data_IF_964743022694
#
_entry.id   IF_964743022694
#
_cell.length_a   1.000
_cell.length_b   1.000
_cell.length_c   1.000
_cell.angle_alpha   90.00
_cell.angle_beta   90.00
_cell.angle_gamma   90.00
#
_symmetry.space_group_name_H-M   'P 1'
#
loop_
_entity.id
_entity.type
_entity.pdbx_description
1 polymer ?
#
# COMPACT_ATOMS: atom_id res chain seq x y z
N UNK A 1 2.77 -45.29 17.35
CA UNK A 1 4.18 -44.22 16.82
C UNK A 1 4.86 -45.36 15.71
N UNK A 2 4.53 -44.80 14.30
CA UNK A 2 5.31 -45.72 13.64
C UNK A 2 6.32 -44.99 12.78
N UNK A 3 7.66 -45.10 13.31
CA UNK A 3 8.65 -45.09 12.27
C UNK A 3 9.07 -43.94 11.35
N UNK A 4 9.54 -42.55 11.49
CA UNK A 4 10.56 -41.68 10.78
C UNK A 4 11.10 -42.77 9.28
N UNK A 5 11.25 -44.32 9.48
CA UNK A 5 12.43 -44.95 8.59
C UNK A 5 11.77 -44.84 7.00
N UNK A 6 10.41 -44.71 6.98
CA UNK A 6 9.84 -45.34 5.57
C UNK A 6 9.84 -44.59 4.47
N UNK A 7 10.15 -43.09 5.08
CA UNK A 7 10.55 -41.78 3.83
C UNK A 7 11.75 -42.08 3.28
N UNK A 8 12.70 -42.34 4.42
CA UNK A 8 13.96 -42.38 3.44
C UNK A 8 14.29 -43.33 3.45
N UNK A 9 14.09 -44.61 3.76
CA UNK A 9 13.92 -46.12 2.54
C UNK A 9 13.92 -45.44 1.39
N UNK A 10 12.49 -44.73 1.05
CA UNK A 10 11.92 -44.03 -0.34
C UNK A 10 12.97 -43.01 -1.01
N UNK A 11 13.43 -42.31 -0.21
CA UNK A 11 14.96 -41.54 -0.47
C UNK A 11 15.80 -41.90 -1.51
N UNK A 12 16.32 -43.53 -0.69
CA UNK A 12 17.56 -43.82 -0.77
C UNK A 12 17.32 -44.76 -2.27
N UNK A 13 15.69 -45.45 -2.32
CA UNK A 13 15.11 -46.07 -3.61
C UNK A 13 15.22 -45.31 -4.66
N UNK A 14 15.01 -44.17 -4.09
CA UNK A 14 14.68 -42.80 -5.61
C UNK A 14 16.36 -42.70 -5.68
N UNK A 15 17.25 -42.31 -5.36
CA UNK A 15 18.66 -42.33 -5.43
C UNK A 15 19.33 -43.48 -6.39
N UNK A 16 18.63 -44.92 -6.08
CA UNK A 16 19.29 -45.93 -6.61
C UNK A 16 19.32 -46.06 -8.27
N UNK A 17 17.38 -45.76 -8.09
CA UNK A 17 17.11 -45.62 -9.65
C UNK A 17 17.36 -44.75 -10.17
N UNK A 18 18.44 -43.31 -9.74
CA UNK A 18 19.11 -42.41 -10.28
C UNK A 18 20.62 -42.72 -10.77
N UNK A 19 20.56 -43.39 -10.03
CA UNK A 19 22.35 -44.51 -9.96
C UNK A 19 22.29 -45.35 -10.95
N UNK A 20 21.35 -45.84 -11.31
CA UNK A 20 21.24 -46.99 -12.22
C UNK A 20 20.62 -47.32 -13.17
N UNK A 21 20.48 -46.56 -14.43
CA UNK A 21 19.12 -46.78 -15.08
C UNK A 21 18.62 -48.12 -15.44
N UNK A 22 19.60 -49.15 -15.42
CA UNK A 22 18.79 -50.57 -15.68
C UNK A 22 17.77 -51.16 -14.55
N UNK A 23 18.01 -50.34 -13.36
CA UNK A 23 17.45 -50.70 -12.33
C UNK A 23 15.81 -50.84 -12.47
N UNK A 24 15.12 -51.66 -12.19
CA UNK A 24 13.67 -51.75 -12.09
C UNK A 24 13.09 -50.97 -11.33
N UNK A 25 12.13 -50.36 -11.17
CA UNK A 25 11.04 -49.69 -9.76
C UNK A 25 10.83 -50.88 -9.35
N UNK A 26 9.76 -51.97 -9.27
CA UNK A 26 10.23 -53.19 -8.85
C UNK A 26 11.06 -53.65 -7.77
N UNK A 27 12.67 -53.79 -8.79
CA UNK A 27 13.16 -54.34 -8.28
C UNK A 27 13.81 -53.41 -7.13
N UNK A 28 13.68 -52.27 -6.92
CA UNK A 28 14.39 -50.98 -6.20
C UNK A 28 13.10 -51.34 -5.12
N UNK A 29 12.37 -51.32 -5.52
CA UNK A 29 10.79 -51.48 -4.06
C UNK A 29 11.51 -52.73 -3.56
N UNK A 30 11.68 -53.82 -3.92
CA UNK A 30 12.24 -54.76 -3.46
C UNK A 30 13.48 -54.99 -2.46
N UNK A 31 14.42 -54.15 -3.05
CA UNK A 31 15.80 -53.93 -2.18
C UNK A 31 15.73 -53.37 -1.16
N UNK A 32 15.08 -52.52 -0.94
CA UNK A 32 14.53 -51.19 -0.01
C UNK A 32 13.45 -51.16 1.03
N UNK A 33 12.64 -52.87 0.71
CA UNK A 33 11.73 -52.98 1.70
C UNK A 33 10.60 -51.67 1.12
N UNK A 34 10.65 -51.35 -0.05
CA UNK A 34 9.17 -50.31 0.17
C UNK A 34 8.12 -50.59 -0.92
N UNK A 35 6.83 -50.60 -0.44
CA UNK A 35 6.08 -50.76 -1.00
C UNK A 35 5.63 -50.18 -2.73
N UNK A 36 5.72 -50.63 -4.09
CA UNK A 36 6.05 -50.15 -5.14
C UNK A 36 4.94 -49.32 -5.25
N UNK A 37 4.11 -49.55 -4.91
CA UNK A 37 2.96 -48.22 -4.88
C UNK A 37 3.74 -46.79 -4.82
N UNK A 38 4.18 -46.37 -3.23
CA UNK A 38 4.60 -45.38 -2.62
C UNK A 38 5.80 -45.22 -3.67
N UNK A 39 6.65 -46.03 -4.05
CA UNK A 39 7.87 -45.61 -4.97
C UNK A 39 7.51 -45.13 -5.53
N UNK A 40 6.34 -45.25 -6.89
CA UNK A 40 5.93 -44.78 -8.03
C UNK A 40 5.39 -43.58 -8.05
N UNK A 41 4.97 -43.52 -6.39
CA UNK A 41 3.95 -42.06 -6.98
C UNK A 41 4.67 -41.15 -6.23
N UNK A 42 6.12 -41.54 -5.97
CA UNK A 42 6.90 -40.26 -5.39
C UNK A 42 8.16 -40.43 -5.97
N UNK A 43 7.87 -41.22 -7.26
CA UNK A 43 8.89 -41.04 -8.53
C UNK A 43 7.80 -40.19 -9.43
N UNK A 44 6.87 -40.15 -9.00
CA UNK A 44 6.10 -39.21 -10.26
C UNK A 44 5.86 -37.94 -9.45
N UNK A 45 6.50 -37.78 -8.45
CA UNK A 45 6.26 -36.05 -7.90
C UNK A 45 5.09 -36.05 -6.69
N UNK A 46 4.62 -37.28 -6.51
CA UNK A 46 3.20 -37.16 -5.50
C UNK A 46 4.11 -37.20 -4.07
N UNK A 47 4.31 -36.08 -3.14
CA UNK A 47 4.37 -36.04 -2.37
C UNK A 47 3.98 -36.61 -0.93
N UNK A 48 4.27 -36.79 0.45
CA UNK A 48 3.37 -37.48 1.52
C UNK A 48 2.56 -36.69 1.76
N UNK A 49 1.11 -37.27 2.54
CA UNK A 49 0.33 -36.33 2.82
C UNK A 49 0.66 -35.49 3.79
N UNK A 50 1.92 -35.79 4.59
CA UNK A 50 2.65 -34.82 5.69
C UNK A 50 3.39 -33.99 5.55
N UNK A 51 4.16 -33.93 4.15
CA UNK A 51 4.65 -33.03 3.33
C UNK A 51 3.48 -32.40 2.64
N UNK A 52 2.73 -33.03 2.40
CA UNK A 52 1.99 -32.19 1.13
C UNK A 52 1.18 -30.53 1.96
N UNK A 53 1.59 -29.72 0.90
CA UNK A 53 1.41 -28.19 0.91
C UNK A 53 -0.46 -28.01 0.77
N UNK A 54 -1.17 -27.53 1.47
CA UNK A 54 -2.23 -27.58 1.41
C UNK A 54 -2.83 -26.17 0.29
N UNK A 55 -4.04 -26.66 -0.77
CA UNK A 55 -3.95 -25.49 -1.11
C UNK A 55 -4.47 -23.84 -0.26
N UNK A 56 -4.91 -24.03 0.60
CA UNK A 56 -5.80 -23.15 1.65
C UNK A 56 -4.51 -22.39 2.26
N UNK A 57 -3.25 -22.40 1.70
CA UNK A 57 -1.86 -21.55 1.96
C UNK A 57 -2.29 -20.47 1.50
N UNK A 58 -1.76 -19.39 2.00
CA UNK A 58 -1.69 -18.50 1.13
C UNK A 58 -0.45 -17.48 1.13
N UNK A 59 0.36 -18.06 2.49
CA UNK A 59 2.11 -17.26 2.06
C UNK A 59 2.73 -18.38 1.45
N UNK A 60 3.77 -17.78 1.02
CA UNK A 60 4.85 -18.51 0.58
C UNK A 60 6.10 -19.01 1.85
N UNK A 61 7.02 -20.43 1.46
CA UNK A 61 7.92 -19.99 2.88
C UNK A 61 8.58 -19.32 3.18
N UNK A 62 9.13 -17.75 1.82
CA UNK A 62 9.46 -16.53 1.94
C UNK A 62 8.68 -15.56 2.93
N UNK A 63 7.54 -15.15 2.79
CA UNK A 63 6.73 -14.68 3.65
C UNK A 63 6.64 -15.21 4.81
N UNK A 64 6.68 -16.69 5.12
CA UNK A 64 6.38 -16.84 6.81
C UNK A 64 7.60 -16.59 7.35
N UNK A 65 8.83 -16.91 6.78
CA UNK A 65 10.01 -16.51 7.04
C UNK A 65 10.19 -15.23 7.40
N UNK A 66 9.79 -14.29 6.77
CA UNK A 66 9.90 -12.81 7.25
C UNK A 66 8.77 -12.86 8.38
N UNK A 67 7.35 -13.37 8.28
CA UNK A 67 7.05 -13.35 9.76
C UNK A 67 7.73 -13.91 10.82
N UNK A 68 8.27 -14.63 10.64
CA UNK A 68 8.86 -15.12 12.38
C UNK A 68 10.09 -14.43 12.29
N UNK A 69 10.54 -14.32 11.47
CA UNK A 69 11.95 -13.19 11.55
C UNK A 69 11.36 -11.42 12.50
N UNK A 70 10.34 -11.26 11.77
CA UNK A 70 9.46 -9.92 12.37
C UNK A 70 9.16 -10.32 13.62
N UNK A 71 8.64 -11.91 14.19
CA UNK A 71 8.29 -11.63 15.70
C UNK A 71 9.62 -11.75 16.44
N UNK A 72 10.85 -12.31 16.28
CA UNK A 72 11.69 -12.21 16.82
C UNK A 72 12.18 -11.10 17.37
N UNK A 73 12.67 -10.00 16.12
CA UNK A 73 13.12 -8.61 16.69
C UNK A 73 12.01 -7.93 17.42
N UNK A 74 10.50 -8.24 17.39
CA UNK A 74 9.63 -7.87 18.37
C UNK A 74 9.87 -7.96 19.82
N UNK A 75 10.38 -9.56 19.77
CA UNK A 75 10.86 -10.34 21.26
C UNK A 75 11.97 -9.63 21.55
N UNK A 76 13.09 -9.43 20.65
CA UNK A 76 14.28 -8.83 21.07
C UNK A 76 14.43 -7.10 21.68
N UNK A 77 13.19 -6.86 20.85
CA UNK A 77 13.30 -5.43 21.47
C UNK A 77 12.54 -5.19 23.08
N UNK A 78 11.71 -6.83 23.21
CA UNK A 78 10.95 -6.82 24.65
C UNK A 78 9.94 -6.31 24.16
N UNK A 79 8.88 -5.86 23.08
CA UNK A 79 7.50 -5.58 22.51
C UNK A 79 6.89 -7.16 21.94
N UNK A 80 5.68 -7.58 22.99
CA UNK A 80 5.29 -8.49 23.13
C UNK A 80 4.25 -8.74 21.27
N UNK A 81 4.33 -9.61 20.92
CA UNK A 81 3.92 -10.28 19.97
C UNK A 81 2.39 -11.03 19.88
N UNK A 82 1.81 -9.19 19.24
CA UNK A 82 0.46 -9.31 19.77
C UNK A 82 -0.14 -10.30 18.52
N UNK A 83 -1.05 -11.19 18.12
CA UNK A 83 -1.75 -11.97 16.70
C UNK A 83 -2.27 -10.71 15.42
N UNK A 84 -2.60 -9.50 16.08
CA UNK A 84 -3.19 -8.73 15.44
C UNK A 84 -1.85 -8.04 14.11
N UNK A 85 -0.37 -7.85 15.17
CA UNK A 85 1.10 -7.67 14.30
C UNK A 85 1.02 -8.26 13.24
N UNK A 86 0.75 -9.69 13.76
CA UNK A 86 1.50 -10.37 12.84
C UNK A 86 0.35 -10.83 11.38
N UNK A 87 -0.90 -10.14 11.84
CA UNK A 87 -1.60 -10.22 10.71
C UNK A 87 -1.90 -9.14 10.01
N UNK A 88 -1.47 -7.92 10.38
CA UNK A 88 -1.29 -6.51 9.85
C UNK A 88 0.24 -7.12 8.71
N UNK A 89 1.52 -7.79 9.13
CA UNK A 89 2.35 -8.18 8.48
C UNK A 89 2.47 -9.02 7.39
N UNK A 90 1.47 -10.03 7.99
CA UNK A 90 1.10 -10.91 6.70
C UNK A 90 0.10 -10.31 5.95
N UNK A 91 -1.05 -9.47 5.89
CA UNK A 91 -1.81 -8.61 5.39
C UNK A 91 -1.41 -7.80 4.15
N UNK A 92 0.23 -6.80 5.05
CA UNK A 92 1.04 -6.40 3.93
C UNK A 92 1.99 -7.11 2.90
N UNK A 93 2.40 -8.02 3.44
CA UNK A 93 3.03 -8.90 2.18
C UNK A 93 2.45 -9.60 1.50
N UNK A 94 1.44 -9.88 1.41
CA UNK A 94 -0.03 -9.87 0.67
C UNK A 94 -0.20 -8.89 -0.25
N UNK A 95 -0.34 -7.89 0.13
CA UNK A 95 -0.67 -6.47 -0.58
C UNK A 95 0.54 -5.99 -1.51
N UNK A 96 1.74 -6.16 -1.00
CA UNK A 96 2.62 -6.23 -1.86
C UNK A 96 3.10 -7.05 -3.14
N UNK A 97 2.65 -8.39 -2.82
CA UNK A 97 2.71 -9.25 -3.99
C UNK A 97 1.72 -9.00 -4.78
N UNK A 98 0.30 -8.19 -4.44
CA UNK A 98 -0.49 -8.04 -5.70
C UNK A 98 -0.45 -6.72 -6.10
N UNK A 99 0.48 -6.09 -5.37
CA UNK A 99 1.10 -4.98 -6.01
C UNK A 99 1.60 -5.20 -7.90
N UNK A 100 1.32 -4.01 -8.57
CA UNK A 100 2.32 -4.19 -9.68
C UNK A 100 3.88 -4.01 -10.06
N UNK A 101 4.27 -4.81 -10.78
CA UNK A 101 5.45 -4.44 -9.90
C UNK A 101 6.14 -3.25 -10.60
N UNK A 102 6.92 -2.61 -9.18
CA UNK A 102 6.76 -1.14 -8.83
C UNK A 102 7.14 -0.72 -9.89
N UNK A 103 6.19 0.03 -10.61
CA UNK A 103 5.94 0.90 -12.25
C UNK A 103 7.19 1.65 -12.09
N UNK A 104 7.40 2.92 -10.87
CA UNK A 104 8.90 3.42 -10.33
C UNK A 104 10.10 2.57 -10.72
N UNK A 105 10.03 1.51 -10.17
CA UNK A 105 11.14 0.49 -10.83
C UNK A 105 11.48 0.03 -12.09
N UNK A 106 10.31 -0.22 -12.43
CA UNK A 106 10.11 -0.81 -14.41
C UNK A 106 10.73 0.30 -15.09
N UNK A 107 10.30 1.65 -14.99
CA UNK A 107 10.51 2.61 -15.79
C UNK A 107 11.34 3.71 -15.29
N UNK A 108 11.99 3.78 -14.06
CA UNK A 108 12.89 4.25 -13.23
C UNK A 108 12.67 5.53 -13.13
N UNK A 109 11.50 5.89 -12.76
CA UNK A 109 10.90 6.68 -12.60
C UNK A 109 11.42 7.60 -11.25
N UNK A 110 11.79 8.62 -11.25
CA UNK A 110 12.47 9.16 -10.19
C UNK A 110 11.48 10.04 -9.07
N UNK A 111 12.16 10.23 -7.84
CA UNK A 111 11.01 10.50 -6.40
C UNK A 111 10.88 12.26 -7.21
N UNK A 112 11.71 12.58 -8.22
CA UNK A 112 11.43 14.46 -8.68
C UNK A 112 10.21 14.24 -9.41
N UNK A 113 9.99 12.98 -9.99
CA UNK A 113 9.18 12.78 -11.25
C UNK A 113 7.94 12.40 -10.83
N UNK A 114 8.05 12.52 -9.10
CA UNK A 114 6.57 11.96 -8.93
C UNK A 114 5.54 13.03 -8.13
N UNK A 115 4.37 13.23 -9.26
CA UNK A 115 3.60 14.37 -8.48
C UNK A 115 2.29 13.98 -7.85
N UNK A 116 1.97 14.63 -6.78
CA UNK A 116 0.19 14.79 -6.38
C UNK A 116 -0.16 16.04 -6.93
N UNK A 117 -1.03 15.92 -7.95
CA UNK A 117 -2.00 17.07 -8.67
C UNK A 117 -3.34 16.75 -7.81
N UNK A 118 -3.97 18.01 -7.28
CA UNK A 118 -5.33 17.52 -6.38
C UNK A 118 -5.85 19.59 -6.44
N UNK A 119 -7.40 18.83 -6.53
CA UNK A 119 -8.13 20.15 -6.34
C UNK A 119 -9.08 20.54 -4.85
N UNK A 120 -8.87 21.56 -4.30
CA UNK A 120 -9.49 21.69 -3.15
C UNK A 120 -10.04 23.01 -3.11
N UNK A 121 -11.48 23.08 -2.89
CA UNK A 121 -12.36 24.37 -2.65
C UNK A 121 -12.67 24.46 -1.09
N UNK A 122 -12.66 25.97 -1.37
CA UNK A 122 -12.37 26.95 0.03
C UNK A 122 -13.92 27.83 -0.03
N UNK A 123 -14.74 27.72 0.57
CA UNK A 123 -16.35 28.17 0.64
C UNK A 123 -15.86 29.62 1.62
N UNK A 124 -16.07 30.66 1.12
CA UNK A 124 -15.79 31.89 1.56
C UNK A 124 -16.84 32.37 2.58
N UNK A 125 -16.43 32.94 3.67
CA UNK A 125 -17.51 33.25 4.79
C UNK A 125 -18.12 32.03 5.54
N UNK A 126 -17.31 30.89 5.45
CA UNK A 126 -17.75 30.31 6.48
C UNK A 126 -16.28 30.01 7.12
N UNK A 127 -16.83 30.37 8.81
CA UNK A 127 -15.82 30.01 9.59
C UNK A 127 -16.18 28.92 10.37
N UNK A 128 -14.91 27.78 10.33
CA UNK A 128 -14.85 26.22 10.88
C UNK A 128 -15.25 26.36 12.44
N UNK A 129 -15.90 25.94 12.93
CA UNK A 129 -15.65 25.79 14.79
C UNK A 129 -14.58 26.11 15.50
N UNK A 130 -13.89 27.14 15.99
CA UNK A 130 -12.71 27.00 16.82
C UNK A 130 -12.70 27.02 18.05
N UNK A 131 -12.23 26.38 19.11
CA UNK A 131 -12.01 26.45 20.79
C UNK A 131 -11.14 27.89 20.78
N UNK A 132 -11.98 28.85 21.25
CA UNK A 132 -11.50 30.61 21.40
C UNK A 132 -11.67 30.45 22.95
N UNK A 133 -10.44 30.17 23.94
CA UNK A 133 -10.19 30.40 25.08
C UNK A 133 -10.29 32.12 25.63
N UNK A 134 -11.41 32.69 26.32
CA UNK A 134 -11.77 34.05 26.73
C UNK A 134 -11.98 33.95 28.13
N UNK A 135 -12.04 35.22 28.65
CA UNK A 135 -12.02 35.61 29.82
C UNK A 135 -13.33 35.06 30.20
N UNK A 136 -13.58 34.59 31.76
CA UNK A 136 -14.66 34.21 32.62
C UNK A 136 -16.01 34.87 32.86
N UNK A 137 -15.74 36.71 32.16
CA UNK A 137 -16.58 37.40 31.71
C UNK A 137 -17.33 37.51 30.64
N UNK A 138 -18.48 37.04 30.49
CA UNK A 138 -19.30 37.07 29.04
C UNK A 138 -20.25 37.99 29.64
N UNK A 139 -20.91 38.97 28.87
CA UNK A 139 -22.15 39.60 28.43
C UNK A 139 -22.86 38.84 27.01
N UNK A 140 -23.50 38.06 27.44
CA UNK A 140 -24.62 37.22 26.35
C UNK A 140 -23.78 36.62 25.94
N UNK A 141 -24.37 35.17 25.19
CA UNK A 141 -24.53 34.38 23.77
C UNK A 141 -23.60 35.42 22.78
N UNK A 142 -22.59 35.20 21.96
CA UNK A 142 -22.11 35.18 20.98
C UNK A 142 -23.24 34.61 19.97
N UNK A 143 -23.59 35.32 18.81
CA UNK A 143 -24.08 35.17 18.08
C UNK A 143 -23.18 34.84 16.49
N UNK A 144 -23.43 33.50 15.67
CA UNK A 144 -22.60 33.43 15.03
C UNK A 144 -23.07 34.47 13.85
N UNK A 145 -22.73 35.43 13.51
CA UNK A 145 -22.66 36.27 12.09
C UNK A 145 -21.91 35.85 10.78
N UNK A 146 -22.75 34.80 10.29
CA UNK A 146 -22.05 34.26 8.59
C UNK A 146 -22.43 35.44 7.66
N UNK A 147 -21.51 35.68 7.21
CA UNK A 147 -21.82 36.73 6.22
C UNK A 147 -22.63 35.80 4.94
N UNK A 148 -23.89 36.13 4.62
CA UNK A 148 -24.71 35.19 3.26
C UNK A 148 -23.77 35.03 2.43
N UNK A 149 -22.80 35.18 1.79
CA UNK A 149 -21.95 34.88 0.77
C UNK A 149 -21.40 33.75 0.70
N UNK A 150 -21.82 32.14 0.25
CA UNK A 150 -20.96 31.17 0.14
C UNK A 150 -20.46 30.67 -1.05
N UNK A 151 -19.98 31.49 -1.76
CA UNK A 151 -18.98 31.49 -3.00
C UNK A 151 -18.06 30.15 -2.45
N UNK A 152 -17.91 29.71 -3.84
CA UNK A 152 -16.39 28.57 -3.44
C UNK A 152 -15.10 29.85 -4.20
N UNK A 153 -13.92 29.50 -3.42
CA UNK A 153 -12.95 29.50 -4.10
C UNK A 153 -11.82 28.14 -4.69
N UNK A 154 -11.57 28.17 -5.81
CA UNK A 154 -11.36 26.69 -6.04
C UNK A 154 -9.69 26.80 -5.85
N UNK A 155 -8.84 25.50 -5.86
CA UNK A 155 -7.06 25.95 -5.23
C UNK A 155 -6.93 24.74 -6.00
N UNK A 156 -6.30 24.99 -7.45
CA UNK A 156 -4.95 23.08 -7.43
C UNK A 156 -3.78 23.46 -6.84
N UNK A 157 -3.59 22.37 -6.85
CA UNK A 157 -1.58 22.62 -6.14
C UNK A 157 -1.41 21.47 -7.09
N UNK A 158 0.26 21.23 -6.93
CA UNK A 158 0.71 20.08 -7.32
C UNK A 158 2.02 19.98 -6.39
N UNK A 159 2.55 19.11 -5.59
CA UNK A 159 3.67 18.92 -4.98
C UNK A 159 3.93 17.65 -5.21
N UNK A 160 5.39 17.34 -5.22
CA UNK A 160 6.53 16.46 -5.87
C UNK A 160 7.12 15.50 -4.57
N UNK A 161 7.10 14.26 -4.89
CA UNK A 161 7.95 13.32 -4.10
C UNK A 161 9.09 14.22 -2.74
N UNK A 162 9.42 14.66 -3.25
CA UNK A 162 10.62 15.74 -3.10
C UNK A 162 10.52 16.86 -2.31
N UNK A 163 9.23 17.29 -2.23
CA UNK A 163 8.63 18.19 -1.32
C UNK A 163 8.79 19.72 -2.18
N UNK A 164 9.17 19.60 -3.42
CA UNK A 164 8.66 20.75 -4.21
C UNK A 164 7.23 21.08 -4.50
N UNK A 165 6.87 22.16 -4.57
CA UNK A 165 5.73 22.78 -4.13
C UNK A 165 5.46 23.58 -5.75
N UNK A 166 4.26 23.71 -6.81
CA UNK A 166 4.09 24.47 -7.93
C UNK A 166 3.39 25.58 -7.39
N UNK A 167 3.02 26.71 -7.78
CA UNK A 167 2.87 27.78 -7.29
C UNK A 167 0.95 27.37 -7.94
N UNK A 168 -0.11 27.39 -6.52
CA UNK A 168 -1.07 27.66 -6.90
C UNK A 168 -1.37 27.84 -7.80
N UNK A 169 -2.94 27.23 -8.50
CA UNK A 169 -3.52 28.22 -9.71
C UNK A 169 -4.83 28.40 -8.93
N UNK A 170 -5.44 29.48 -8.55
CA UNK A 170 -6.50 29.88 -7.74
C UNK A 170 -7.30 30.46 -8.92
N UNK A 171 -9.07 29.85 -8.62
CA UNK A 171 -10.11 30.21 -9.55
C UNK A 171 -11.14 30.83 -8.47
N UNK A 172 -12.04 31.83 -9.01
CA UNK A 172 -12.90 32.03 -8.08
C UNK A 172 -14.20 32.50 -9.38
N UNK A 173 -15.34 32.28 -8.33
CA UNK A 173 -16.90 32.17 -9.27
C UNK A 173 -16.81 33.70 -9.51
N UNK A 174 -16.66 34.21 -10.66
CA UNK A 174 -17.25 35.56 -11.14
C UNK A 174 -17.04 35.79 -12.90
N UNK A 175 -17.52 36.98 -13.12
CA UNK A 175 -17.05 37.36 -14.61
C UNK A 175 -15.91 38.16 -14.43
N UNK A 176 -15.77 39.16 -13.52
CA UNK A 176 -14.42 40.33 -12.80
C UNK A 176 -14.07 39.74 -11.47
N UNK A 177 -12.95 40.20 -11.06
CA UNK A 177 -12.18 40.35 -9.81
C UNK A 177 -11.77 40.89 -10.23
N UNK A 178 -11.75 41.99 -8.79
CA UNK A 178 -10.70 43.07 -8.95
C UNK A 178 -9.63 43.10 -8.05
N UNK A 179 -8.76 43.31 -9.31
CA UNK A 179 -7.17 43.22 -8.98
C UNK A 179 -6.37 43.54 -7.92
N UNK A 180 -7.04 44.54 -6.78
CA UNK A 180 -6.72 44.98 -6.08
C UNK A 180 -6.47 44.16 -4.78
N UNK A 181 -7.74 42.67 -4.74
CA UNK A 181 -7.79 41.89 -3.90
C UNK A 181 -6.63 41.10 -3.58
N UNK A 182 -5.46 40.55 -4.61
CA UNK A 182 -4.66 40.18 -4.32
C UNK A 182 -3.51 41.44 -4.52
N UNK A 183 -3.01 42.21 -5.31
CA UNK A 183 -2.37 43.04 -5.22
C UNK A 183 -1.99 43.78 -4.22
N UNK A 184 -3.33 44.41 -3.17
CA UNK A 184 -2.70 44.88 -1.91
C UNK A 184 -2.78 43.69 -1.06
N UNK A 185 -2.99 42.51 -0.98
CA UNK A 185 -2.55 41.45 -0.39
C UNK A 185 -0.96 40.83 -0.01
N UNK A 186 -1.15 39.95 1.35
CA UNK A 186 0.58 39.28 1.49
C UNK A 186 0.40 38.31 0.70
N UNK A 187 0.11 37.89 -0.51
CA UNK A 187 -0.18 36.82 -1.50
C UNK A 187 1.06 37.10 -2.44
N UNK A 188 1.55 36.21 -2.80
CA UNK A 188 2.76 36.10 -3.67
C UNK A 188 2.47 36.31 -4.83
N UNK A 189 3.11 37.55 -5.60
CA UNK A 189 2.81 37.57 -7.16
C UNK A 189 2.86 36.92 -8.14
N UNK A 190 3.37 36.04 -8.40
CA UNK A 190 3.59 34.93 -8.65
C UNK A 190 2.56 33.76 -8.92
N UNK A 191 1.53 34.18 -8.33
CA UNK A 191 0.33 32.64 -7.87
C UNK A 191 -0.79 33.17 -9.33
N UNK A 192 -1.30 32.27 -10.05
CA UNK A 192 -2.00 32.27 -11.17
C UNK A 192 -3.22 32.45 -10.74
N UNK A 193 -4.15 33.48 -10.82
CA UNK A 193 -5.63 33.84 -10.37
C UNK A 193 -5.97 34.65 -11.18
N UNK A 194 -7.43 33.31 -11.65
CA UNK A 194 -8.73 33.91 -12.79
C UNK A 194 -10.02 33.44 -12.30
N UNK A 195 -10.96 33.83 -13.17
CA UNK A 195 -12.21 34.05 -12.92
C UNK A 195 -12.94 33.44 -13.77
N UNK A 196 -13.44 32.42 -13.23
CA UNK A 196 -15.03 31.49 -14.19
C UNK A 196 -16.28 31.76 -14.01
N UNK A 197 -17.10 31.62 -14.74
CA UNK A 197 -18.64 31.58 -14.40
C UNK A 197 -19.32 30.71 -13.35
N UNK A 198 -18.39 29.82 -13.24
CA UNK A 198 -18.96 28.62 -12.42
C UNK A 198 -18.40 28.16 -11.12
N UNK A 199 -16.81 28.92 -11.01
CA UNK A 199 -15.79 28.63 -10.40
C UNK A 199 -14.71 27.58 -10.18
N UNK A 200 -15.22 26.60 -11.47
CA UNK A 200 -14.09 25.90 -11.79
C UNK A 200 -13.23 25.54 -13.10
N UNK A 201 -12.80 24.83 -13.03
CA UNK A 201 -11.73 24.80 -14.14
C UNK A 201 -12.29 24.34 -15.73
N UNK A 202 -11.89 24.74 -16.50
CA UNK A 202 -12.44 24.65 -17.93
C UNK A 202 -11.39 24.36 -18.98
N UNK A 203 -11.14 23.79 -20.13
CA UNK A 203 -10.17 23.73 -21.05
C UNK A 203 -9.00 25.04 -21.25
N UNK A 204 -9.99 26.16 -21.60
CA UNK A 204 -9.26 27.31 -21.94
C UNK A 204 -8.60 27.48 -20.69
N UNK A 205 -9.05 27.98 -19.00
CA UNK A 205 -8.07 28.37 -18.04
C UNK A 205 -7.52 27.62 -17.68
N UNK A 206 -7.17 25.87 -18.04
CA UNK A 206 -6.02 25.21 -18.17
C UNK A 206 -4.92 25.26 -18.97
N UNK A 207 -5.10 26.45 -19.76
CA UNK A 207 -3.76 26.73 -20.55
C UNK A 207 -3.15 28.22 -20.65
N UNK A 208 -3.54 29.03 -19.69
CA UNK A 208 -3.43 30.19 -19.09
C UNK A 208 -1.94 29.52 -17.96
#
# INVERSE_FOLDING_TARGET
MSQPLNEARILLALQALQNNPKLSLRRAASIYEVRYSILRDRKNGIQSRRDYIPNSRKLSDLEEQIIVQFILDLDSRGFPSRLRFVEEMANSLLVDRNASPNTIAKYGIRSDDIWNFDETGFMMGIIMAGMVVTGSERQGRPKSVQPGNREWITVIQAINADGWAVQPFIIGAGQYHLANWYRESNLPGDWAITTTQNGWTDNETGLE
#
